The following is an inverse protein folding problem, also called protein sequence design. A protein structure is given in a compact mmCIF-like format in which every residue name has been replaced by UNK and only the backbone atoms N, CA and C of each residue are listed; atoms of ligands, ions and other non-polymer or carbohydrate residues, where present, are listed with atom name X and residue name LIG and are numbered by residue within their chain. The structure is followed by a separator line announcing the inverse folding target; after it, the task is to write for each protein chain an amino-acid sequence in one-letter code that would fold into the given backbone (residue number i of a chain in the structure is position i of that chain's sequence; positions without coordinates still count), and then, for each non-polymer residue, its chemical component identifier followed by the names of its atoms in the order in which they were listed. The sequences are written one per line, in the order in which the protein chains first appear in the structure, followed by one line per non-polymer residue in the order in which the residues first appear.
data_IF_044652474284
#
_entry.id   IF_044652474284
#
_cell.length_a   1.000
_cell.length_b   1.000
_cell.length_c   1.000
_cell.angle_alpha   90.00
_cell.angle_beta   90.00
_cell.angle_gamma   90.00
#
_symmetry.space_group_name_H-M   'P 1'
#
loop_
_entity.id
_entity.type
_entity.pdbx_description
1 polymer ?
#
# COMPACT_ATOMS: atom_id res chain seq x y z
N UNK A 1 19.37 -4.04 16.17
CA UNK A 1 18.89 -2.07 16.02
C UNK A 1 18.75 -1.62 17.37
N UNK A 2 19.05 -0.65 17.77
CA UNK A 2 17.96 0.16 19.02
C UNK A 2 17.09 0.38 18.55
N UNK A 3 16.01 1.12 19.30
CA UNK A 3 14.72 1.90 19.19
C UNK A 3 15.20 2.72 18.21
N UNK A 4 15.59 3.76 18.90
CA UNK A 4 16.33 5.18 17.75
C UNK A 4 16.52 4.72 16.86
N UNK A 5 17.05 3.95 16.26
CA UNK A 5 18.04 3.39 15.25
C UNK A 5 16.46 3.15 14.61
N UNK A 6 15.89 2.50 14.83
CA UNK A 6 14.40 1.60 14.25
C UNK A 6 13.33 3.16 13.96
N UNK A 7 12.90 3.70 14.99
CA UNK A 7 12.63 4.75 14.77
C UNK A 7 12.77 5.78 13.49
N UNK A 8 14.28 6.17 13.37
CA UNK A 8 15.03 7.36 12.61
C UNK A 8 14.53 6.58 11.26
N UNK A 9 15.17 5.39 11.02
CA UNK A 9 14.48 4.63 9.76
C UNK A 9 13.23 5.11 9.66
N UNK A 10 12.36 4.15 10.41
CA UNK A 10 10.83 4.52 9.82
C UNK A 10 10.44 5.77 9.20
N UNK A 11 10.86 6.83 9.77
CA UNK A 11 10.64 8.16 9.49
C UNK A 11 11.04 8.37 8.21
N UNK A 12 12.09 7.92 7.56
CA UNK A 12 13.50 8.37 6.49
C UNK A 12 13.08 7.62 5.49
N UNK A 13 12.88 6.28 5.58
CA UNK A 13 12.31 5.35 4.56
C UNK A 13 11.42 5.85 3.34
N UNK A 14 11.82 6.03 1.59
CA UNK A 14 11.18 6.03 0.80
C UNK A 14 11.10 5.05 0.01
N UNK A 15 10.20 4.41 -0.69
CA UNK A 15 10.25 3.52 -2.03
C UNK A 15 9.86 4.26 -3.44
N UNK A 16 10.64 5.10 -3.79
CA UNK A 16 10.89 6.09 -4.90
C UNK A 16 11.84 6.75 -4.92
N UNK A 17 11.69 7.41 -6.24
CA UNK A 17 13.07 8.93 -6.50
C UNK A 17 11.75 9.93 -6.32
N UNK A 18 11.91 10.96 -4.66
CA UNK A 18 11.49 12.29 -4.31
C UNK A 18 11.44 13.20 -5.68
N UNK A 19 12.57 12.87 -7.00
CA UNK A 19 12.70 14.04 -8.01
C UNK A 19 11.68 14.38 -9.10
N UNK A 20 11.50 12.61 -9.29
CA UNK A 20 10.32 12.33 -10.47
C UNK A 20 9.02 12.06 -10.05
N UNK A 21 8.48 12.20 -8.80
CA UNK A 21 7.59 11.87 -7.80
C UNK A 21 6.50 13.30 -8.44
N UNK A 22 6.77 14.60 -8.64
CA UNK A 22 6.24 15.61 -9.02
C UNK A 22 5.06 15.68 -10.12
N UNK A 23 5.97 15.01 -11.47
CA UNK A 23 5.06 14.43 -12.56
C UNK A 23 4.25 13.34 -12.75
N UNK A 24 4.70 12.17 -11.84
CA UNK A 24 4.23 10.72 -11.69
C UNK A 24 3.07 10.80 -10.96
N UNK A 25 2.89 12.26 -10.00
CA UNK A 25 1.61 12.04 -9.03
C UNK A 25 0.89 12.86 -9.73
N UNK A 26 0.68 13.63 -10.87
CA UNK A 26 -0.69 14.05 -11.80
C UNK A 26 -1.45 12.94 -12.03
N UNK A 27 -0.77 11.58 -12.67
CA UNK A 27 -1.23 10.38 -13.15
C UNK A 27 -1.67 9.65 -12.38
N UNK A 28 -0.66 9.29 -11.06
CA UNK A 28 -0.66 7.67 -10.46
C UNK A 28 -0.78 8.24 -8.91
N UNK A 29 -1.80 8.50 -8.28
CA UNK A 29 -2.16 8.93 -6.54
C UNK A 29 -0.76 7.69 -5.48
N UNK A 30 -0.76 6.56 -6.45
CA UNK A 30 0.51 5.81 -5.85
C UNK A 30 1.89 5.39 -6.12
N UNK A 31 2.03 6.46 -6.67
CA UNK A 31 3.63 7.14 -7.49
C UNK A 31 4.95 7.29 -5.93
N UNK A 32 4.44 7.28 -5.03
CA UNK A 32 5.29 7.20 -3.50
C UNK A 32 5.76 5.67 -3.56
N UNK A 33 4.93 4.63 -4.17
CA UNK A 33 4.63 3.39 -3.85
C UNK A 33 4.56 2.44 -4.89
N UNK A 34 4.42 2.86 -6.13
CA UNK A 34 4.54 2.21 -7.54
C UNK A 34 5.24 1.14 -7.61
N UNK A 35 6.29 1.38 -7.85
CA UNK A 35 7.61 0.85 -7.82
C UNK A 35 7.84 -0.80 -7.49
N UNK A 36 7.64 -0.75 -6.16
CA UNK A 36 7.29 -1.50 -5.50
C UNK A 36 6.28 -2.47 -5.78
N UNK A 37 5.40 -1.96 -5.60
CA UNK A 37 4.03 -2.89 -6.07
C UNK A 37 4.17 -3.65 -7.48
N UNK A 38 4.64 -2.85 -8.55
CA UNK A 38 4.75 -3.31 -9.51
C UNK A 38 5.76 -4.80 -9.25
N UNK A 39 7.11 -4.57 -8.97
CA UNK A 39 7.61 -5.56 -8.75
C UNK A 39 6.60 -6.57 -7.66
N UNK A 40 6.00 -6.65 -6.98
CA UNK A 40 5.18 -7.65 -5.80
C UNK A 40 4.71 -8.42 -6.84
N UNK A 41 3.87 -7.47 -7.72
CA UNK A 41 2.64 -8.37 -8.47
C UNK A 41 3.43 -8.92 -9.54
N UNK A 42 4.70 -8.56 -10.04
CA UNK A 42 4.92 -9.55 -10.60
C UNK A 42 6.22 -10.84 -10.54
N UNK A 43 6.48 -10.43 -9.02
CA UNK A 43 6.68 -11.88 -8.23
C UNK A 43 6.01 -12.93 -7.74
N UNK A 44 4.69 -12.56 -7.53
CA UNK A 44 3.41 -13.22 -6.97
C UNK A 44 3.34 -14.86 -8.14
N UNK A 45 2.91 -14.68 -9.12
CA UNK A 45 2.77 -15.99 -9.54
C UNK A 45 4.08 -16.38 -9.70
N UNK A 46 5.07 -16.15 -9.74
CA UNK A 46 6.09 -16.99 -9.93
C UNK A 46 6.52 -18.06 -8.83
N UNK A 47 5.91 -17.40 -7.44
CA UNK A 47 6.15 -17.87 -6.01
C UNK A 47 5.15 -19.08 -5.94
N UNK A 48 4.08 -18.62 -6.46
CA UNK A 48 2.73 -19.47 -6.04
C UNK A 48 1.71 -19.45 -7.81
N UNK A 49 1.42 -20.91 -7.89
CA UNK A 49 0.50 -21.08 -8.84
C UNK A 49 -0.91 -21.50 -8.15
N UNK A 50 -1.89 -20.38 -8.22
CA UNK A 50 -3.12 -21.19 -7.48
C UNK A 50 -3.57 -22.18 -8.12
N UNK A 51 -4.97 -23.24 -7.53
CA UNK A 51 -5.87 -23.98 -8.20
C UNK A 51 -6.80 -23.19 -8.62
N UNK A 52 -7.91 -24.00 -9.39
CA UNK A 52 -8.91 -23.53 -10.21
C UNK A 52 -9.48 -22.61 -9.39
N UNK A 53 -9.77 -22.82 -8.16
CA UNK A 53 -10.32 -22.06 -7.38
C UNK A 53 -9.94 -20.98 -6.48
N UNK A 54 -10.08 -20.27 -6.95
CA UNK A 54 -10.06 -18.65 -6.28
C UNK A 54 -11.11 -17.35 -6.24
N UNK A 55 -10.54 -16.98 -4.72
CA UNK A 55 -11.66 -15.90 -4.91
C UNK A 55 -11.03 -14.59 -4.15
N UNK A 56 -11.42 -13.58 -5.66
CA UNK A 56 -11.08 -12.26 -5.19
C UNK A 56 -11.81 -11.55 -4.74
N UNK A 57 -11.35 -10.88 -3.71
CA UNK A 57 -12.22 -9.94 -2.75
C UNK A 57 -11.48 -8.70 -2.63
N UNK A 58 -12.24 -8.01 -2.02
CA UNK A 58 -11.46 -6.29 -1.36
C UNK A 58 -11.01 -6.41 -0.40
N UNK A 59 -9.49 -5.75 0.25
CA UNK A 59 -8.89 -5.60 1.27
C UNK A 59 -8.92 -4.31 1.65
N UNK A 60 -9.63 -3.93 2.81
CA UNK A 60 -9.29 -2.53 3.54
C UNK A 60 -8.18 -2.99 4.48
N UNK A 61 -7.37 -1.80 4.15
CA UNK A 61 -6.09 -1.33 4.85
C UNK A 61 -6.40 -0.04 5.43
N UNK A 62 -6.54 -0.17 7.19
CA UNK A 62 -7.04 1.18 8.11
C UNK A 62 -5.64 2.07 8.15
N UNK A 63 -6.56 2.80 7.21
CA UNK A 63 -5.18 4.30 6.90
C UNK A 63 -5.90 5.63 8.32
N UNK A 64 -4.94 5.63 8.97
CA UNK A 64 -5.64 7.70 10.02
C UNK A 64 -4.99 8.55 9.44
N UNK A 65 -3.97 8.40 8.57
CA UNK A 65 -3.02 9.63 7.78
C UNK A 65 -4.62 10.60 6.66
N UNK A 66 -3.61 11.21 6.47
CA UNK A 66 -4.37 11.89 4.89
C UNK A 66 -3.33 11.34 4.03
N UNK A 67 -4.35 10.55 3.01
CA UNK A 67 -4.55 9.99 1.89
C UNK A 67 -5.42 10.35 0.48
N UNK A 68 -4.83 10.57 -0.58
CA UNK A 68 -5.88 11.16 -1.58
C UNK A 68 -6.43 9.85 -2.41
N UNK A 69 -6.53 8.92 -1.81
CA UNK A 69 -7.14 7.84 -2.09
C UNK A 69 -8.03 6.97 -1.28
N UNK A 70 -7.84 7.46 0.19
CA UNK A 70 -8.70 7.05 1.04
C UNK A 70 -10.21 7.01 0.91
N UNK A 71 -11.25 5.93 0.77
CA UNK A 71 -12.64 5.89 0.83
C UNK A 71 -12.99 5.63 1.76
N UNK A 72 -14.02 6.05 1.99
CA UNK A 72 -15.11 5.58 3.45
C UNK A 72 -16.12 4.61 2.56
N UNK A 73 -16.01 3.25 3.42
CA UNK A 73 -16.64 2.61 2.91
C UNK A 73 -18.22 2.17 3.80
N UNK A 74 -19.38 2.24 3.75
CA UNK A 74 -20.23 2.24 4.87
C UNK A 74 -20.67 0.74 5.20
N UNK A 75 -20.21 -0.13 4.23
CA UNK A 75 -20.94 -1.33 4.94
C UNK A 75 -20.22 -2.16 6.36
N UNK A 76 -18.65 -1.92 6.27
CA UNK A 76 -17.75 -1.90 7.13
C UNK A 76 -17.97 -1.37 8.65
N UNK A 77 -18.98 -0.25 8.79
CA UNK A 77 -18.80 0.07 10.34
C UNK A 77 -19.72 -0.06 11.15
N UNK A 78 -20.75 -1.28 10.82
CA UNK A 78 -21.25 -1.85 11.64
C UNK A 78 -20.55 -2.77 12.87
N UNK A 79 -19.29 -3.54 12.62
CA UNK A 79 -18.69 -4.47 13.39
C UNK A 79 -17.44 -3.91 14.59
N UNK A 80 -17.86 -2.84 14.30
CA UNK A 80 -17.05 -2.23 16.25
C UNK A 80 -18.10 -1.01 17.09
N UNK A 81 -19.44 -1.24 16.97
CA UNK A 81 -19.95 -0.70 17.79
C UNK A 81 -21.34 -1.42 18.74
N UNK A 82 -20.98 -2.50 19.37
CA UNK A 82 -21.06 -3.50 20.31
C UNK A 82 -20.73 -3.68 21.39
#
# INVERSE_FOLDING_TARGET
MSLDKFCTVSRVIRFDDKTTRPERSKLDKLAAVQDIREKWVYILPKLYNPNENITPDEQLVVFRVRCPFKQYILRHLNMGQK
#
